data_IF_321682998057
#
_entry.id   IF_321682998057
#
_cell.length_a   1.000
_cell.length_b   1.000
_cell.length_c   1.000
_cell.angle_alpha   90.00
_cell.angle_beta   90.00
_cell.angle_gamma   90.00
#
_symmetry.space_group_name_H-M   'P 1'
#
loop_
_entity.id
_entity.type
_entity.pdbx_description
1 polymer ?
#
# COMPACT_ATOMS: atom_id res chain seq x y z
N UNK A 1 18.96 -10.24 14.41
CA UNK A 1 18.69 -9.12 13.45
C UNK A 1 18.80 -9.65 12.18
N UNK A 2 20.15 -10.33 11.16
CA UNK A 2 20.75 -10.62 9.77
C UNK A 2 19.87 -11.66 9.92
N UNK A 3 18.93 -13.00 10.35
CA UNK A 3 18.70 -13.76 9.75
C UNK A 3 16.89 -13.97 9.99
N UNK A 4 16.69 -12.82 10.43
CA UNK A 4 15.26 -11.95 10.44
C UNK A 4 14.74 -11.38 9.34
N UNK A 5 16.17 -10.54 8.58
CA UNK A 5 16.18 -9.22 7.68
C UNK A 5 16.27 -10.41 6.19
N UNK A 6 17.33 -11.25 6.37
CA UNK A 6 17.10 -12.48 5.53
C UNK A 6 15.77 -13.06 5.05
N UNK A 7 15.33 -13.87 6.28
CA UNK A 7 14.40 -14.34 6.14
C UNK A 7 12.87 -13.42 5.45
N UNK A 8 12.95 -11.77 5.40
CA UNK A 8 12.21 -11.42 5.03
C UNK A 8 12.57 -10.37 3.89
N UNK A 9 13.45 -10.75 3.09
CA UNK A 9 14.58 -10.77 1.75
C UNK A 9 14.85 -9.11 2.19
N UNK A 10 15.06 -8.55 3.14
CA UNK A 10 15.63 -7.63 3.50
C UNK A 10 17.11 -7.39 3.33
N UNK A 11 17.66 -6.57 2.17
CA UNK A 11 19.65 -6.44 2.34
C UNK A 11 19.49 -5.56 2.80
N UNK A 12 21.04 -5.55 3.05
CA UNK A 12 21.83 -4.01 3.11
C UNK A 12 21.42 -2.81 2.80
N UNK A 13 21.38 -3.10 1.32
CA UNK A 13 20.91 -1.89 0.68
C UNK A 13 19.56 -2.58 -0.36
N UNK A 14 18.63 -1.69 0.14
CA UNK A 14 17.36 -1.81 -1.03
C UNK A 14 17.17 -0.81 -1.51
N UNK A 15 16.05 -1.01 -2.57
CA UNK A 15 15.49 -0.40 -3.46
C UNK A 15 13.90 0.24 -2.88
N UNK A 16 13.67 1.94 -3.08
CA UNK A 16 12.74 2.60 -2.33
C UNK A 16 11.65 2.54 -3.71
N UNK A 17 11.58 1.64 -4.67
CA UNK A 17 10.79 1.83 -5.64
C UNK A 17 10.55 -0.27 -6.30
N UNK A 18 9.24 -0.45 -6.17
CA UNK A 18 8.69 -1.38 -6.89
C UNK A 18 7.30 -1.07 -7.86
N UNK A 19 6.83 -1.70 -8.96
CA UNK A 19 5.98 -1.68 -9.67
C UNK A 19 5.08 -3.26 -8.95
N UNK A 20 5.33 -3.60 -8.25
CA UNK A 20 4.83 -4.74 -8.00
C UNK A 20 5.55 -6.49 -8.50
N UNK A 21 5.23 -7.56 -8.51
CA UNK A 21 5.50 -8.91 -8.80
C UNK A 21 7.29 -8.59 -8.48
N UNK A 22 7.56 -8.96 -10.18
CA UNK A 22 9.38 -8.59 -9.76
C UNK A 22 9.90 -6.97 -9.97
N UNK A 23 9.17 -6.19 -10.23
CA UNK A 23 8.72 -5.21 -10.22
C UNK A 23 10.47 -3.45 -9.38
N UNK A 24 10.76 -4.49 -8.94
CA UNK A 24 11.70 -3.15 -8.36
C UNK A 24 13.12 -2.96 -8.97
N UNK A 25 12.57 -1.50 -8.80
CA UNK A 25 13.65 -1.08 -9.72
C UNK A 25 15.01 -0.22 -9.08
N UNK A 26 16.06 -0.58 -9.49
CA UNK A 26 16.88 -0.48 -8.66
C UNK A 26 17.93 0.75 -9.20
N UNK A 27 17.28 1.79 -9.28
CA UNK A 27 17.68 3.02 -9.52
C UNK A 27 18.91 4.22 -7.99
N UNK A 28 20.20 3.90 -8.47
CA UNK A 28 21.21 4.60 -7.26
C UNK A 28 21.00 5.76 -7.50
N UNK A 29 20.50 6.62 -8.12
CA UNK A 29 20.43 7.90 -7.88
C UNK A 29 19.60 8.94 -7.16
N UNK A 30 18.91 7.53 -6.49
CA UNK A 30 17.98 8.64 -5.13
C UNK A 30 18.88 8.42 -3.86
N UNK A 31 18.77 9.45 -2.94
CA UNK A 31 19.43 9.83 -2.01
C UNK A 31 19.23 8.50 -1.02
N UNK A 32 20.39 8.01 -0.02
CA UNK A 32 20.09 6.88 0.45
C UNK A 32 19.66 7.26 1.97
N UNK A 33 18.87 6.61 2.96
CA UNK A 33 17.71 6.57 3.68
C UNK A 33 18.28 5.32 4.63
N UNK A 34 18.77 5.57 5.87
CA UNK A 34 19.48 4.78 6.71
C UNK A 34 17.93 4.68 7.71
N UNK A 35 17.74 3.13 7.86
CA UNK A 35 17.06 2.72 9.63
C UNK A 35 17.74 2.39 9.89
N UNK A 36 17.23 3.27 11.26
CA UNK A 36 17.93 3.23 12.70
C UNK A 36 17.24 2.07 13.79
N UNK A 37 17.18 0.89 13.94
CA UNK A 37 16.87 0.48 15.63
C UNK A 37 16.78 2.10 16.87
N UNK A 38 15.73 2.25 16.99
CA UNK A 38 15.52 2.95 18.31
C UNK A 38 16.05 2.84 19.39
N UNK A 39 15.49 1.55 19.61
CA UNK A 39 16.03 0.93 20.94
C UNK A 39 17.76 0.98 21.15
N UNK A 40 18.60 0.55 20.36
CA UNK A 40 19.86 0.47 20.56
C UNK A 40 20.71 2.11 19.34
N UNK A 41 20.56 2.50 18.72
CA UNK A 41 20.44 3.34 17.72
C UNK A 41 21.91 3.15 16.43
N UNK A 42 21.74 1.42 16.28
CA UNK A 42 22.10 0.91 15.43
C UNK A 42 21.43 1.01 14.49
N UNK A 43 22.52 1.10 12.77
CA UNK A 43 21.96 1.01 11.63
C UNK A 43 21.66 -0.37 11.58
N UNK A 44 19.72 -0.41 10.84
CA UNK A 44 19.57 -2.04 10.79
C UNK A 44 19.92 -2.32 8.89
N UNK A 45 19.21 -1.54 8.12
CA UNK A 45 19.94 -1.49 6.64
C UNK A 45 19.41 -0.33 6.37
N UNK A 46 20.01 0.15 4.48
CA UNK A 46 19.24 1.18 4.05
C UNK A 46 18.77 1.19 3.03
N UNK A 47 18.14 2.02 2.90
CA UNK A 47 17.12 2.20 0.78
C UNK A 47 17.53 3.09 0.43
N UNK A 48 17.91 3.02 -0.52
CA UNK A 48 17.56 4.44 -1.79
C UNK A 48 16.40 4.65 -2.35
N UNK A 49 16.06 6.12 -2.25
CA UNK A 49 14.76 6.56 -1.86
C UNK A 49 14.48 6.58 -3.58
N UNK A 50 13.11 6.81 -3.24
CA UNK A 50 12.58 6.96 -5.26
C UNK A 50 12.82 8.14 -5.59
N UNK A 51 13.15 8.63 -7.03
CA UNK A 51 13.77 9.31 -7.74
C UNK A 51 12.32 9.86 -8.49
N UNK A 52 12.19 10.82 -9.40
CA UNK A 52 11.18 11.30 -9.88
C UNK A 52 10.86 10.47 -11.44
N UNK A 53 11.60 10.14 -11.79
CA UNK A 53 11.83 8.95 -12.85
C UNK A 53 11.28 7.45 -12.33
N UNK A 54 11.80 7.00 -11.39
CA UNK A 54 11.03 6.19 -10.61
C UNK A 54 9.75 6.46 -10.67
N UNK A 55 9.38 7.08 -9.62
CA UNK A 55 7.95 7.59 -9.05
C UNK A 55 6.96 7.62 -10.60
N UNK A 56 7.69 8.60 -11.55
CA UNK A 56 7.01 8.13 -12.68
C UNK A 56 6.38 6.88 -13.06
N UNK A 57 8.02 5.95 -13.17
CA UNK A 57 7.61 4.15 -13.51
C UNK A 57 6.20 3.65 -12.88
N UNK A 58 6.25 3.63 -11.80
CA UNK A 58 5.47 3.16 -10.62
C UNK A 58 4.12 3.69 -10.88
N UNK A 59 3.33 4.94 -10.85
CA UNK A 59 2.59 5.51 -10.92
C UNK A 59 2.21 5.66 -12.31
N UNK A 60 2.69 5.11 -13.54
CA UNK A 60 2.00 4.64 -14.78
C UNK A 60 1.63 3.47 -14.85
N UNK A 61 2.83 2.33 -13.91
CA UNK A 61 2.42 0.87 -13.99
C UNK A 61 1.00 0.68 -13.44
N UNK A 62 1.11 1.43 -12.12
CA UNK A 62 -0.53 1.31 -11.30
C UNK A 62 -1.59 1.68 -12.68
N UNK A 63 -1.57 2.79 -13.00
CA UNK A 63 -2.63 3.18 -14.05
C UNK A 63 -2.93 2.40 -14.84
N UNK A 64 -1.79 1.49 -15.37
CA UNK A 64 -2.20 1.02 -16.59
C UNK A 64 -2.53 -0.54 -16.20
N UNK A 65 -2.20 -1.18 -14.54
CA UNK A 65 -2.36 -2.13 -14.46
C UNK A 65 -4.21 -1.87 -13.99
N UNK A 66 -4.64 -1.16 -13.49
CA UNK A 66 -5.99 -0.50 -13.11
C UNK A 66 -6.95 -1.34 -14.24
N UNK A 67 -6.43 -0.83 -15.80
CA UNK A 67 -7.59 -0.93 -16.42
C UNK A 67 -7.56 -2.25 -16.88
N UNK A 68 -6.95 -3.39 -16.02
CA UNK A 68 -7.06 -5.16 -16.43
C UNK A 68 -7.96 -5.03 -15.07
N UNK A 69 -7.24 -4.96 -13.85
CA UNK A 69 -7.63 -5.03 -12.44
C UNK A 69 -9.20 -4.90 -12.21
N UNK A 70 -9.72 -3.52 -12.22
CA UNK A 70 -11.01 -3.18 -12.52
C UNK A 70 -11.85 -3.88 -13.37
N UNK A 71 -11.75 -4.41 -14.59
CA UNK A 71 -12.65 -5.40 -15.21
C UNK A 71 -12.68 -7.33 -14.22
N UNK A 72 -11.44 -7.74 -13.56
CA UNK A 72 -11.71 -9.02 -12.67
C UNK A 72 -12.79 -8.95 -11.83
N UNK A 73 -14.10 -9.55 -11.78
CA UNK A 73 -14.77 -9.84 -10.71
C UNK A 73 -14.19 -9.62 -9.49
N UNK A 74 -15.36 -8.96 -8.79
CA UNK A 74 -15.14 -8.58 -7.71
C UNK A 74 -14.36 -9.55 -6.30
N UNK A 75 -15.41 -11.09 -6.32
CA UNK A 75 -14.82 -12.33 -5.82
C UNK A 75 -13.64 -12.51 -6.32
N UNK A 76 -13.34 -12.76 -6.84
CA UNK A 76 -11.93 -13.29 -7.87
C UNK A 76 -10.81 -12.03 -7.58
N UNK A 77 -11.24 -11.02 -7.11
CA UNK A 77 -10.20 -10.26 -6.32
C UNK A 77 -10.08 -10.16 -5.08
N UNK A 78 -11.07 -10.89 -4.46
CA UNK A 78 -11.15 -11.26 -2.92
C UNK A 78 -10.24 -12.34 -2.81
N UNK A 79 -10.18 -13.70 -3.63
CA UNK A 79 -9.11 -14.74 -3.42
C UNK A 79 -7.58 -14.42 -3.79
N UNK A 80 -7.10 -13.10 -4.06
CA UNK A 80 -6.16 -12.47 -4.43
C UNK A 80 -5.83 -12.06 -2.61
N UNK A 81 -6.79 -11.44 -2.14
CA UNK A 81 -6.86 -10.73 -1.19
C UNK A 81 -6.84 -11.64 -0.33
N UNK A 82 -7.28 -12.95 0.14
CA UNK A 82 -7.06 -13.98 0.90
C UNK A 82 -5.96 -14.70 0.68
N UNK A 83 -5.34 -15.06 -0.36
CA UNK A 83 -3.96 -15.33 -0.37
C UNK A 83 -2.82 -14.58 -0.16
N UNK A 84 -3.32 -13.29 0.31
CA UNK A 84 -2.33 -12.18 0.96
C UNK A 84 -2.61 -12.41 2.40
N UNK A 85 -3.73 -12.58 3.17
CA UNK A 85 -3.99 -13.33 4.60
C UNK A 85 -2.76 -14.23 4.44
N UNK A 86 -3.28 -15.11 4.14
CA UNK A 86 -2.60 -16.28 4.57
C UNK A 86 -1.08 -16.13 4.02
N UNK A 87 -0.24 -15.71 3.24
CA UNK A 87 1.22 -15.27 3.41
C UNK A 87 1.47 -14.41 4.28
N UNK A 88 0.16 -13.21 4.76
CA UNK A 88 0.75 -12.84 6.35
C UNK A 88 0.77 -13.51 7.30
N UNK A 89 -0.37 -14.46 7.52
CA UNK A 89 -0.29 -15.72 8.72
C UNK A 89 0.92 -16.49 8.67
N UNK A 90 1.76 -16.79 7.23
CA UNK A 90 3.06 -17.35 7.57
C UNK A 90 4.46 -16.66 7.95
N UNK A 91 4.12 -14.91 7.90
CA UNK A 91 5.40 -14.18 7.96
C UNK A 91 4.93 -13.32 9.22
N UNK A 92 3.39 -13.82 10.18
CA UNK A 92 3.14 -13.25 11.04
C UNK A 92 4.09 -12.42 12.29
N UNK A 93 4.90 -13.91 12.46
CA UNK A 93 6.09 -13.33 13.47
C UNK A 93 7.32 -12.80 13.06
N UNK A 94 7.95 -13.44 12.01
CA UNK A 94 8.84 -12.51 11.27
C UNK A 94 9.22 -10.99 10.91
N UNK A 95 7.71 -10.38 10.60
CA UNK A 95 6.96 -9.61 9.94
C UNK A 95 6.99 -8.49 11.58
N UNK A 96 6.51 -9.08 12.40
CA UNK A 96 6.22 -8.32 13.88
C UNK A 96 7.62 -8.46 14.75
N UNK A 97 8.38 -8.87 14.43
CA UNK A 97 9.63 -8.36 15.12
C UNK A 97 10.46 -7.71 14.19
N UNK A 98 10.22 -7.66 12.96
CA UNK A 98 10.76 -6.16 12.51
C UNK A 98 10.01 -5.07 12.84
N UNK A 99 8.95 -5.11 12.75
CA UNK A 99 7.85 -3.80 13.57
C UNK A 99 8.76 -3.33 14.81
N UNK A 100 8.78 -4.76 15.68
CA UNK A 100 9.92 -4.42 17.03
C UNK A 100 10.82 -3.62 16.73
N UNK A 101 11.60 -3.96 15.78
CA UNK A 101 13.12 -3.48 15.51
C UNK A 101 13.59 -2.53 15.19
N UNK A 102 12.65 -2.01 14.04
CA UNK A 102 12.61 -0.65 13.26
C UNK A 102 11.98 0.12 13.84
N UNK A 103 10.46 -0.09 14.75
CA UNK A 103 9.71 1.27 15.26
C UNK A 103 9.74 1.43 17.13
N UNK A 104 10.43 0.20 17.45
CA UNK A 104 10.25 0.10 18.69
C UNK A 104 9.19 -0.37 19.82
N UNK A 105 8.22 -1.08 18.76
CA UNK A 105 7.08 -1.14 19.94
C UNK A 105 7.69 -2.48 20.60
N UNK A 106 6.88 -3.14 21.99
CA UNK A 106 6.73 -4.30 22.12
C UNK A 106 6.97 -5.42 20.95
N UNK A 107 7.33 -6.61 21.48
CA UNK A 107 6.83 -7.99 20.58
C UNK A 107 5.71 -7.78 20.19
N UNK A 108 4.54 -8.03 21.17
CA UNK A 108 3.46 -8.21 20.90
C UNK A 108 2.53 -7.44 20.70
N UNK A 109 3.24 -6.30 20.63
CA UNK A 109 2.26 -5.27 19.61
C UNK A 109 2.50 -5.45 18.01
N UNK A 110 4.16 -5.36 17.58
CA UNK A 110 4.56 -5.83 16.53
C UNK A 110 3.90 -7.00 15.74
N UNK A 111 4.06 -8.17 16.46
CA UNK A 111 2.65 -9.24 16.11
C UNK A 111 1.32 -8.63 15.91
N UNK A 112 0.68 -8.30 16.91
CA UNK A 112 -0.45 -8.10 16.52
C UNK A 112 -0.82 -6.83 15.83
N UNK A 113 0.42 -5.73 15.62
CA UNK A 113 -0.24 -4.80 14.27
C UNK A 113 -0.09 -6.22 12.75
N UNK A 114 0.35 -6.66 12.80
CA UNK A 114 0.30 -8.35 11.72
C UNK A 114 -1.30 -8.79 11.59
N UNK A 115 -1.70 -9.09 12.63
CA UNK A 115 -2.80 -9.80 13.20
C UNK A 115 -3.60 -8.71 12.51
N UNK A 116 -3.83 -7.61 12.66
CA UNK A 116 -4.66 -6.52 12.20
C UNK A 116 -4.40 -6.54 10.53
N UNK A 117 -3.53 -6.66 10.05
CA UNK A 117 -3.85 -7.04 8.44
C UNK A 117 -4.19 -7.86 7.94
N UNK A 118 -3.88 -9.24 8.57
CA UNK A 118 -4.55 -10.32 8.65
C UNK A 118 -6.17 -10.22 8.26
N UNK A 119 -6.46 -9.83 9.65
CA UNK A 119 -8.16 -9.46 9.94
C UNK A 119 -8.70 -8.55 8.58
N UNK A 120 -7.80 -7.49 8.49
CA UNK A 120 -8.39 -6.48 7.49
C UNK A 120 -8.63 -7.27 6.00
N UNK A 121 -8.05 -8.09 5.80
CA UNK A 121 -7.90 -8.73 4.48
C UNK A 121 -8.83 -9.54 4.52
N UNK A 122 -9.56 -10.68 5.83
CA UNK A 122 -10.64 -11.69 5.89
C UNK A 122 -11.75 -10.69 5.56
N UNK A 123 -11.67 -9.36 6.13
CA UNK A 123 -13.17 -8.82 6.35
C UNK A 123 -13.16 -8.15 4.58
N UNK A 124 -12.09 -7.92 3.94
CA UNK A 124 -11.99 -7.47 2.58
C UNK A 124 -12.72 -8.47 1.90
N UNK A 125 -11.82 -9.49 2.23
CA UNK A 125 -12.26 -11.39 1.06
C UNK A 125 -14.23 -10.94 1.22
N UNK A 126 -14.93 -10.88 2.17
CA UNK A 126 -16.15 -11.22 2.73
C UNK A 126 -16.85 -9.75 1.88
N UNK A 127 -16.11 -8.30 2.02
CA UNK A 127 -16.60 -7.24 1.48
C UNK A 127 -16.69 -7.63 -0.25
N UNK A 128 -15.92 -8.30 -0.53
CA UNK A 128 -16.03 -8.49 -2.36
C UNK A 128 -17.12 -9.16 -2.71
N UNK A 129 -17.48 -10.05 -2.15
CA UNK A 129 -19.22 -10.35 -2.16
C UNK A 129 -20.40 -9.53 -1.86
N UNK A 130 -20.28 -8.35 -0.89
CA UNK A 130 -21.37 -7.40 -0.81
C UNK A 130 -21.06 -6.03 -1.20
N UNK A 131 -20.31 -6.04 -2.69
CA UNK A 131 -20.35 -4.29 -2.95
C UNK A 131 -21.65 -4.15 -4.01
N UNK A 132 -23.08 -4.48 -3.70
CA UNK A 132 -24.13 -3.90 -4.06
C UNK A 132 -24.28 -2.71 -3.70
N UNK A 133 -25.57 -2.16 -4.91
CA UNK A 133 -26.21 -0.96 -4.80
C UNK A 133 -27.63 -1.29 -4.65
N UNK A 134 -28.76 -0.30 -4.31
CA UNK A 134 -30.28 -0.35 -4.51
C UNK A 134 -30.52 -0.48 -5.49
N UNK A 135 -31.67 -1.04 -6.04
CA UNK A 135 -32.37 -0.70 -6.92
C UNK A 135 -33.81 -0.11 -6.33
N UNK A 136 -34.06 0.73 -7.27
CA UNK A 136 -35.36 1.39 -7.08
C UNK A 136 -36.14 2.03 -8.81
N UNK A 137 -37.43 2.03 -8.29
CA UNK A 137 -38.46 2.68 -9.05
C UNK A 137 -38.03 3.70 -9.98
N UNK A 138 -38.77 3.91 -11.08
CA UNK A 138 -38.19 5.02 -11.84
C UNK A 138 -39.90 6.01 -12.27
N UNK A 139 -40.22 7.18 -11.72
CA UNK A 139 -40.98 7.66 -12.41
C UNK A 139 -41.13 7.89 -13.87
N UNK A 140 -40.75 7.50 -14.72
CA UNK A 140 -40.48 7.22 -16.01
C UNK A 140 -40.67 5.85 -16.35
N UNK A 141 -41.90 6.04 -17.68
CA UNK A 141 -42.12 4.57 -18.37
C UNK A 141 -41.05 4.17 -19.08
N UNK A 142 -40.66 2.64 -18.83
CA UNK A 142 -39.66 2.15 -19.60
C UNK A 142 -38.13 2.66 -19.15
N UNK A 143 -37.97 3.24 -17.54
CA UNK A 143 -36.93 3.44 -17.19
C UNK A 143 -36.82 2.54 -16.03
N UNK A 144 -35.31 2.27 -16.07
CA UNK A 144 -34.72 1.19 -14.75
C UNK A 144 -33.78 2.36 -14.16
N UNK A 145 -33.70 2.37 -12.41
CA UNK A 145 -32.68 2.55 -12.13
C UNK A 145 -32.04 2.28 -10.91
N UNK A 146 -30.52 2.29 -10.50
CA UNK A 146 -29.93 1.24 -9.78
C UNK A 146 -28.69 1.95 -9.62
N UNK A 147 -28.09 1.57 -8.51
CA UNK A 147 -26.80 1.92 -8.27
C UNK A 147 -25.80 0.99 -8.17
N UNK A 148 -24.35 1.08 -8.62
CA UNK A 148 -23.45 0.63 -9.25
C UNK A 148 -22.37 1.02 -8.81
N UNK A 149 -21.72 0.31 -7.56
CA UNK A 149 -20.52 0.68 -7.45
C UNK A 149 -18.85 0.43 -8.39
N UNK A 150 -17.88 1.43 -8.61
CA UNK A 150 -17.40 1.38 -9.57
C UNK A 150 -16.06 2.09 -8.51
N UNK A 151 -15.04 1.15 -9.04
CA UNK A 151 -13.44 1.59 -8.66
C UNK A 151 -12.79 2.44 -8.96
N UNK A 152 -11.66 3.54 -8.81
CA UNK A 152 -11.65 5.03 -8.79
C UNK A 152 -10.71 5.14 -9.22
N UNK A 153 -9.56 4.33 -9.52
CA UNK A 153 -8.43 4.84 -10.22
C UNK A 153 -7.40 3.94 -9.86
N UNK A 154 -6.19 4.50 -9.97
CA UNK A 154 -4.89 3.65 -9.23
C UNK A 154 -4.74 4.88 -8.13
N UNK A 155 -4.73 4.90 -6.56
CA UNK A 155 -4.65 5.19 -5.51
C UNK A 155 -3.81 5.46 -4.65
N UNK A 156 -3.28 6.55 -4.21
CA UNK A 156 -2.10 7.06 -2.98
C UNK A 156 -2.69 6.62 -2.08
N UNK A 157 -1.32 5.75 -1.35
CA UNK A 157 -1.73 6.04 0.26
C UNK A 157 -0.43 5.80 1.14
N UNK A 158 -0.62 6.89 2.01
CA UNK A 158 0.46 7.69 2.69
C UNK A 158 0.36 7.25 4.17
N UNK A 159 1.41 6.44 4.48
CA UNK A 159 0.89 5.84 6.26
C UNK A 159 2.37 6.83 7.04
N UNK A 160 1.82 6.74 8.39
CA UNK A 160 2.38 6.87 9.53
C UNK A 160 3.46 6.36 9.90
N UNK A 161 4.62 6.46 10.59
CA UNK A 161 5.18 5.53 11.48
C UNK A 161 5.32 4.46 12.57
N UNK A 162 4.46 4.89 13.30
CA UNK A 162 3.61 4.51 14.48
C UNK A 162 2.57 3.07 14.41
N UNK A 163 2.30 3.06 12.98
CA UNK A 163 1.50 1.54 12.62
C UNK A 163 1.96 1.33 11.36
N UNK A 164 3.18 1.15 11.08
CA UNK A 164 4.28 1.33 9.96
C UNK A 164 3.57 0.00 8.50
N UNK A 165 2.50 -0.67 8.95
CA UNK A 165 2.39 -2.00 8.30
C UNK A 165 0.91 -1.78 8.47
N UNK A 166 -0.14 -2.26 9.54
CA UNK A 166 -1.50 -1.92 9.58
C UNK A 166 -1.93 -1.21 8.50
N UNK A 167 -2.09 -0.01 9.23
CA UNK A 167 -2.76 1.29 8.54
C UNK A 167 -2.37 1.12 6.60
N UNK A 168 -1.63 0.99 6.19
CA UNK A 168 -1.44 0.05 4.79
C UNK A 168 -2.66 -0.57 4.28
N UNK A 169 -2.39 -2.26 5.30
CA UNK A 169 -3.62 -3.05 4.74
C UNK A 169 -5.10 -2.48 4.80
N UNK A 170 -5.08 -1.39 5.95
CA UNK A 170 -7.05 -1.36 5.86
C UNK A 170 -6.99 -0.65 4.54
N UNK A 171 -6.58 0.28 4.54
CA UNK A 171 -6.70 0.96 2.89
C UNK A 171 -6.52 -0.03 1.79
N UNK A 172 -5.43 -0.77 1.85
CA UNK A 172 -4.79 -1.52 0.47
C UNK A 172 -5.62 -2.78 0.10
N UNK A 173 -6.23 -3.60 1.40
CA UNK A 173 -6.96 -4.24 0.91
C UNK A 173 -8.51 -4.06 0.70
N UNK A 174 -8.85 -3.34 1.26
CA UNK A 174 -10.37 -2.26 0.77
C UNK A 174 -10.18 -1.95 -0.76
N UNK A 175 -9.59 -1.42 -1.05
CA UNK A 175 -8.70 -1.04 -2.48
C UNK A 175 -8.88 -2.00 -3.14
N UNK A 176 -8.10 -2.49 -3.00
CA UNK A 176 -7.93 -3.76 -4.06
C UNK A 176 -9.64 -4.91 -4.26
N UNK A 177 -10.12 -5.26 -3.23
CA UNK A 177 -11.40 -5.59 -3.55
C UNK A 177 -12.37 -4.55 -4.60
N UNK A 178 -11.92 -3.02 -3.91
CA UNK A 178 -13.21 -2.21 -4.61
C UNK A 178 -12.79 -2.56 -6.48
N UNK A 179 -11.62 -2.88 -6.38
CA UNK A 179 -10.58 -2.64 -8.11
C UNK A 179 -9.77 -1.88 -8.10
N UNK A 180 -9.18 -0.93 -7.15
CA UNK A 180 -8.57 0.12 -7.23
C UNK A 180 -6.87 -0.37 -7.28
N UNK A 181 -5.82 -0.21 -8.32
CA UNK A 181 -4.52 -0.19 -7.60
C UNK A 181 -4.14 1.24 -6.47
N UNK A 182 -2.83 0.72 -6.42
CA UNK A 182 -2.43 1.36 -5.39
C UNK A 182 -0.75 2.09 -5.70
N UNK A 183 -0.59 3.29 -5.10
CA UNK A 183 0.94 3.53 -4.57
C UNK A 183 1.03 3.75 -2.95
N UNK A 184 1.62 2.89 -2.34
CA UNK A 184 1.91 2.94 -0.83
C UNK A 184 3.22 3.37 -0.59
N UNK A 185 3.56 4.89 -0.21
CA UNK A 185 4.53 5.64 0.65
C UNK A 185 4.17 5.58 2.27
N UNK A 186 5.45 4.92 2.52
CA UNK A 186 5.22 4.67 4.01
C UNK A 186 6.13 5.40 4.62
N UNK A 187 6.51 5.88 6.01
CA UNK A 187 6.84 6.70 6.54
C UNK A 187 8.30 6.50 6.06
N UNK A 188 9.38 7.24 6.03
CA UNK A 188 10.78 7.54 5.70
C UNK A 188 11.78 7.36 7.18
N UNK A 189 10.89 7.06 8.98
CA UNK A 189 10.79 6.66 9.86
C UNK A 189 10.94 5.17 9.73
N UNK A 190 10.28 4.06 8.83
CA UNK A 190 9.88 2.98 9.00
C UNK A 190 9.94 2.46 7.60
N UNK A 191 11.13 2.70 6.62
CA UNK A 191 10.81 2.03 5.21
C UNK A 191 11.29 0.44 5.60
N UNK A 192 11.99 -0.19 6.32
CA UNK A 192 11.76 -1.78 5.60
C UNK A 192 10.95 -2.46 6.25
N UNK A 193 10.03 -2.46 7.29
CA UNK A 193 8.81 -2.59 7.30
C UNK A 193 8.10 -2.63 5.89
N UNK A 194 7.98 -1.67 5.08
CA UNK A 194 7.29 -1.64 3.91
C UNK A 194 7.82 -2.25 2.75
N UNK A 195 9.01 -2.35 2.52
CA UNK A 195 10.28 -3.26 1.52
C UNK A 195 9.60 -4.91 2.52
N UNK A 196 9.84 -5.01 3.33
CA UNK A 196 9.18 -6.32 3.77
C UNK A 196 7.57 -6.62 3.40
N UNK A 197 6.71 -6.26 3.80
CA UNK A 197 5.20 -6.17 3.23
C UNK A 197 5.40 -6.56 1.49
N UNK A 198 6.10 -5.30 0.55
CA UNK A 198 6.14 -5.45 -0.59
C UNK A 198 6.73 -6.58 -0.88
N UNK A 199 7.40 -7.40 -0.54
CA UNK A 199 8.33 -8.40 -0.72
C UNK A 199 7.04 -10.18 -0.84
N UNK A 200 6.26 -9.70 0.37
CA UNK A 200 5.14 -10.78 0.52
C UNK A 200 4.05 -10.43 -0.42
N UNK A 201 3.53 -9.10 -0.21
CA UNK A 201 2.63 -8.71 -1.61
C UNK A 201 2.83 -9.13 -3.38
N UNK A 202 4.49 -9.32 -3.76
CA UNK A 202 5.22 -9.31 -5.31
C UNK A 202 4.86 -10.99 -4.75
N UNK A 203 4.90 -11.43 -4.14
CA UNK A 203 5.26 -13.21 -4.18
C UNK A 203 3.65 -13.63 -4.36
N UNK A 204 2.39 -12.78 -3.66
CA UNK A 204 0.86 -13.61 -3.54
C UNK A 204 0.51 -12.69 -5.20
N UNK A 205 1.07 -11.74 -5.75
CA UNK A 205 0.62 -11.09 -7.28
C UNK A 205 1.07 -11.68 -8.18
N UNK A 206 2.25 -12.31 -8.30
CA UNK A 206 3.10 -13.18 -9.09
C UNK A 206 2.32 -14.45 -8.70
N UNK A 207 1.87 -15.33 -8.26
CA UNK A 207 1.46 -16.27 -8.22
C UNK A 207 0.07 -16.19 -8.48
N UNK A 208 -0.69 -15.34 -8.57
CA UNK A 208 -1.84 -14.80 -9.94
C UNK A 208 -1.57 -14.05 -11.21
N UNK A 209 -0.31 -13.86 -11.42
CA UNK A 209 -0.12 -13.97 -13.06
C UNK A 209 -0.56 -12.22 -12.83
N UNK A 210 -0.55 -11.15 -11.80
CA UNK A 210 -0.69 -10.22 -11.71
C UNK A 210 0.26 -8.87 -11.45
N UNK A 211 0.31 -7.99 -11.75
CA UNK A 211 1.13 -7.07 -11.74
C UNK A 211 0.95 -5.64 -11.65
N UNK A 212 1.72 -4.85 -10.80
CA UNK A 212 1.13 -3.60 -11.03
C UNK A 212 -0.09 -2.89 -9.72
N UNK A 213 -0.97 -3.25 -9.19
CA UNK A 213 -1.88 -3.49 -8.54
C UNK A 213 -1.43 -2.91 -6.88
N UNK A 214 -0.45 -3.83 -6.52
CA UNK A 214 0.62 -3.29 -4.87
C UNK A 214 1.58 -2.45 -5.37
N UNK A 215 1.84 -1.18 -5.13
CA UNK A 215 3.09 -0.54 -5.72
C UNK A 215 3.87 0.20 -4.59
N UNK A 216 5.04 0.23 -4.30
CA UNK A 216 5.76 0.86 -3.59
C UNK A 216 6.65 1.99 -3.96
N UNK A 217 6.48 3.23 -3.44
CA UNK A 217 7.61 4.22 -3.07
C UNK A 217 7.84 4.61 -1.91
N UNK A 218 9.56 5.04 -1.38
CA UNK A 218 9.94 5.45 -0.61
C UNK A 218 10.81 6.41 -0.55
N UNK A 219 10.50 7.56 0.34
CA UNK A 219 11.04 8.65 -0.25
C UNK A 219 10.31 9.98 0.72
N UNK A 220 11.00 10.81 1.26
CA UNK A 220 10.20 12.27 2.27
C UNK A 220 9.20 12.75 1.83
N UNK A 221 8.60 12.73 2.31
CA UNK A 221 6.96 14.55 2.19
C UNK A 221 7.23 15.13 1.39
N UNK A 222 8.26 15.69 1.32
CA UNK A 222 8.61 16.26 0.44
C UNK A 222 8.59 16.31 -1.21
N UNK A 223 9.74 15.21 -1.23
CA UNK A 223 10.01 14.63 -2.20
C UNK A 223 9.00 14.03 -3.15
N UNK A 224 8.38 13.13 -2.56
CA UNK A 224 7.28 11.95 -3.33
C UNK A 224 6.14 12.37 -2.81
N UNK A 225 5.88 12.81 -1.11
CA UNK A 225 4.66 12.87 -0.60
C UNK A 225 4.39 14.07 -1.37
N UNK A 226 4.60 15.46 -1.62
CA UNK A 226 3.80 16.49 -2.35
C UNK A 226 3.86 15.88 -3.80
N UNK A 227 4.68 15.02 -4.98
CA UNK A 227 4.40 14.48 -5.89
C UNK A 227 3.30 14.13 -5.94
N UNK A 228 2.85 12.95 -5.16
CA UNK A 228 1.42 12.38 -4.59
C UNK A 228 0.53 12.99 -4.60
N UNK A 229 0.77 13.82 -4.21
CA UNK A 229 -1.01 14.80 -3.26
C UNK A 229 -1.03 15.39 -4.61
N UNK A 230 -0.45 16.04 -5.49
CA UNK A 230 -0.37 16.54 -6.52
C UNK A 230 -0.89 15.90 -7.88
N UNK A 231 -0.82 14.97 -7.75
CA UNK A 231 -0.49 14.09 -9.22
C UNK A 231 -2.14 13.66 -9.50
N UNK A 232 -2.64 14.22 -10.20
CA UNK A 232 -4.24 13.53 -11.37
C UNK A 232 -4.20 12.35 -11.59
N UNK A 233 -3.45 11.52 -11.80
CA UNK A 233 -3.61 10.12 -11.71
C UNK A 233 -3.89 9.14 -10.76
N UNK A 234 -3.60 9.94 -9.62
CA UNK A 234 -4.26 9.35 -8.42
C UNK A 234 -5.67 9.90 -7.39
N UNK A 235 -7.14 9.39 -8.10
CA UNK A 235 -8.22 10.69 -8.02
C UNK A 235 -8.24 10.63 -6.48
N UNK A 236 -7.65 9.42 -5.06
CA UNK A 236 -7.97 9.56 -3.98
C UNK A 236 -6.29 9.37 -3.37
N UNK A 237 -6.06 9.76 -2.32
CA UNK A 237 -5.20 9.73 -1.41
C UNK A 237 -5.88 9.63 -0.18
N UNK A 238 -5.52 8.58 0.37
CA UNK A 238 -5.93 7.74 1.40
C UNK A 238 -4.74 8.45 2.65
N UNK A 239 -5.06 9.15 3.47
CA UNK A 239 -3.19 9.51 4.57
C UNK A 239 -3.75 9.30 5.79
N UNK A 240 -2.92 8.62 6.68
CA UNK A 240 -2.69 8.57 8.20
C UNK A 240 -1.51 9.83 8.42
N UNK A 241 -1.87 10.15 9.66
CA UNK A 241 -0.22 11.24 10.11
C UNK A 241 -1.22 12.36 11.15
N UNK A 242 -0.15 13.33 10.99
CA UNK A 242 -0.44 14.43 11.46
C UNK A 242 -1.82 15.18 11.12
N UNK A 243 -2.39 16.06 11.82
CA UNK A 243 -3.54 16.72 11.32
C UNK A 243 -2.78 18.17 10.63
N UNK A 244 -2.27 18.50 10.45
CA UNK A 244 -0.96 19.73 9.83
C UNK A 244 -0.73 18.91 8.79
N UNK A 245 -0.13 18.01 8.53
CA UNK A 245 0.01 17.58 6.96
C UNK A 245 -1.29 16.79 6.58
N UNK A 246 -2.20 16.96 7.30
CA UNK A 246 -3.35 16.35 6.92
C UNK A 246 -4.64 17.63 5.94
N UNK A 247 -4.48 18.49 7.01
CA UNK A 247 -4.97 19.90 6.15
C UNK A 247 -4.49 20.44 4.34
N UNK A 248 -2.69 19.91 4.92
CA UNK A 248 -2.14 20.65 3.53
C UNK A 248 -2.74 19.19 2.44
N UNK A 249 -2.22 18.06 2.46
CA UNK A 249 -2.66 16.93 1.52
C UNK A 249 -4.42 17.22 1.38
N UNK A 250 -5.25 17.16 2.13
CA UNK A 250 -6.81 17.82 1.84
C UNK A 250 -7.16 18.99 1.10
N UNK A 251 -6.68 19.61 0.92
CA UNK A 251 -6.41 21.46 0.72
C UNK A 251 -5.76 21.15 -1.12
N UNK A 252 -4.57 20.48 -1.12
CA UNK A 252 -4.23 20.37 -2.47
C UNK A 252 -4.62 19.60 -2.76
N UNK A 253 -5.26 18.63 -2.74
CA UNK A 253 -6.23 17.37 -3.27
C UNK A 253 -7.21 17.78 -3.62
N UNK A 254 -8.16 18.65 -2.76
CA UNK A 254 -9.44 19.61 -3.39
C UNK A 254 -8.97 20.26 -4.34
N UNK A 255 -8.05 20.73 -4.54
CA UNK A 255 -8.08 21.85 -5.97
C UNK A 255 -7.97 21.08 -7.07
N UNK A 256 -7.45 19.87 -7.51
CA UNK A 256 -7.29 18.96 -8.37
C UNK A 256 -8.74 18.27 -8.78
N UNK A 257 -9.64 18.53 -7.68
CA UNK A 257 -10.98 17.97 -8.00
C UNK A 257 -10.45 16.29 -7.21
N UNK A 258 -9.89 16.12 -6.11
CA UNK A 258 -9.43 14.79 -6.20
C UNK A 258 -9.93 14.47 -4.46
N UNK A 259 -10.14 13.49 -3.82
CA UNK A 259 -10.54 12.50 -2.94
C UNK A 259 -9.53 12.45 -2.17
N UNK A 260 -9.69 12.38 -0.90
CA UNK A 260 -9.19 12.72 0.88
C UNK A 260 -9.82 11.69 1.77
N UNK A 261 -9.33 10.79 2.12
CA UNK A 261 -10.03 10.00 3.40
C UNK A 261 -8.43 9.37 4.74
#
# INVERSE_FOLDING_TARGET
MKALLEKLHIRDINFGACTGADGWIEDRNGKELISYSPTSGEAIASVIQATVDTYEAVVNRAAEAFKTWRTIPAPTRGLVIRDLADALREQKEPLGELVTLEMGKIKAEGVGEVQEMIDICDFAVGLSRQLYGLTMHSERPGHRMYEQWHPLGAIGIITAFNFPVAVWSWNAAIAAACGDTMLWKPSSSTPLTAIAVQHITNQVTRDHGLDGVFNLVIGTGRDVGERMINDARLPLISFTGSVRVGRHIAETVARRLGRTI
#
